data_IF_741767353149
#
_entry.id   IF_741767353149
#
_cell.length_a   1.000
_cell.length_b   1.000
_cell.length_c   1.000
_cell.angle_alpha   90.00
_cell.angle_beta   90.00
_cell.angle_gamma   90.00
#
_symmetry.space_group_name_H-M   'P 1'
#
loop_
_entity.id
_entity.type
_entity.pdbx_description
1 polymer ?
#
# COMPACT_ATOMS: atom_id res chain seq x y z
N UNK A 1 -51.33 -32.17 -2.38
CA UNK A 1 -51.63 -31.26 -1.52
C UNK A 1 -52.25 -32.31 -0.72
N UNK A 2 -51.91 -32.61 0.99
CA UNK A 2 -51.14 -31.55 1.61
C UNK A 2 -50.68 -32.08 3.21
N UNK A 3 -49.63 -31.22 3.65
CA UNK A 3 -49.27 -31.71 5.36
C UNK A 3 -49.09 -33.58 5.32
N UNK A 4 -47.88 -33.37 6.94
CA UNK A 4 -47.27 -32.49 7.39
C UNK A 4 -46.41 -33.17 8.50
N UNK A 5 -45.41 -33.27 8.67
CA UNK A 5 -44.37 -33.19 9.75
C UNK A 5 -44.30 -34.31 11.22
N UNK A 6 -42.92 -34.68 11.92
CA UNK A 6 -42.76 -35.13 13.09
C UNK A 6 -42.87 -36.14 13.86
N UNK A 7 -42.88 -36.60 14.57
CA UNK A 7 -41.49 -36.29 15.41
C UNK A 7 -40.51 -37.44 15.17
N UNK A 8 -38.97 -37.32 15.71
CA UNK A 8 -38.68 -36.98 17.30
C UNK A 8 -36.77 -36.85 16.82
N UNK A 9 -36.01 -36.76 18.04
CA UNK A 9 -35.97 -36.44 19.32
C UNK A 9 -34.41 -36.29 19.60
N UNK A 10 -34.31 -34.84 20.50
CA UNK A 10 -32.92 -35.04 21.61
C UNK A 10 -31.65 -34.55 20.81
N UNK A 11 -30.66 -33.68 21.01
CA UNK A 11 -29.33 -33.62 20.85
C UNK A 11 -28.68 -32.05 21.24
N UNK A 12 -28.63 -31.77 22.63
CA UNK A 12 -28.51 -30.83 23.15
C UNK A 12 -26.96 -30.88 23.55
N UNK A 13 -25.93 -30.18 22.50
CA UNK A 13 -24.85 -30.44 23.18
C UNK A 13 -23.47 -29.88 22.57
N UNK A 14 -23.76 -28.39 21.94
CA UNK A 14 -22.72 -27.02 21.27
C UNK A 14 -21.73 -26.94 22.38
N UNK A 15 -20.55 -27.93 22.17
CA UNK A 15 -19.40 -27.48 22.59
C UNK A 15 -18.97 -26.11 22.53
N UNK A 16 -18.32 -25.54 24.06
CA UNK A 16 -17.63 -24.09 24.13
C UNK A 16 -16.08 -24.59 23.65
N UNK A 17 -15.78 -23.85 22.27
CA UNK A 17 -14.56 -23.95 21.82
C UNK A 17 -13.89 -22.72 22.42
N UNK A 18 -13.33 -22.27 23.33
CA UNK A 18 -12.48 -21.14 23.77
C UNK A 18 -11.34 -20.81 23.16
N UNK A 19 -11.43 -20.31 21.89
CA UNK A 19 -10.88 -19.63 21.03
C UNK A 19 -10.21 -18.60 21.45
N UNK A 20 -9.38 -17.93 21.97
CA UNK A 20 -8.28 -17.10 22.88
C UNK A 20 -9.06 -15.66 22.25
N UNK A 21 -9.94 -15.29 23.05
CA UNK A 21 -9.62 -12.96 22.60
C UNK A 21 -8.47 -12.84 22.46
N UNK A 22 -7.75 -13.01 21.39
CA UNK A 22 -6.50 -12.59 20.84
C UNK A 22 -7.53 -11.12 20.42
N UNK A 23 -7.75 -9.99 21.19
CA UNK A 23 -8.24 -8.55 20.75
C UNK A 23 -7.87 -8.47 19.17
N UNK A 24 -8.54 -8.18 18.16
CA UNK A 24 -8.39 -7.68 17.14
C UNK A 24 -8.28 -5.78 17.01
N UNK A 25 -7.04 -5.47 17.93
CA UNK A 25 -6.45 -4.69 18.43
C UNK A 25 -6.55 -3.47 17.46
N UNK A 26 -6.79 -2.49 16.94
CA UNK A 26 -6.49 -1.68 15.82
C UNK A 26 -5.22 -0.79 15.41
N UNK A 27 -4.37 -1.85 15.85
CA UNK A 27 -2.99 -1.21 14.66
C UNK A 27 -2.80 -1.30 13.26
N UNK A 28 -3.82 -0.71 12.87
CA UNK A 28 -4.09 -0.26 11.51
C UNK A 28 -3.68 0.64 11.04
N UNK A 29 -2.28 1.34 10.99
CA UNK A 29 -1.43 2.75 10.74
C UNK A 29 -0.27 3.18 10.82
N UNK A 30 0.58 2.54 12.07
CA UNK A 30 1.41 2.29 11.84
C UNK A 30 2.76 1.51 11.97
N UNK A 31 2.53 0.47 11.80
CA UNK A 31 3.90 -1.16 11.20
C UNK A 31 4.83 -0.29 10.62
N UNK A 32 5.70 -0.42 10.96
CA UNK A 32 7.32 0.08 9.96
C UNK A 32 7.42 -0.37 9.12
N UNK A 33 7.06 -1.36 8.68
CA UNK A 33 7.23 -2.12 7.87
C UNK A 33 6.14 -1.91 6.64
N UNK A 34 4.76 -1.44 7.42
CA UNK A 34 4.15 -1.31 6.01
C UNK A 34 4.23 0.23 5.77
N UNK A 35 4.93 1.39 6.54
CA UNK A 35 5.42 2.63 6.30
C UNK A 35 6.46 2.42 4.84
N UNK A 36 7.83 1.44 5.53
CA UNK A 36 8.83 1.38 4.62
C UNK A 36 8.28 0.89 3.22
N UNK A 37 7.32 0.14 2.68
CA UNK A 37 6.64 -1.35 1.67
C UNK A 37 5.96 0.66 0.93
N UNK A 38 5.12 1.55 1.74
CA UNK A 38 4.41 2.77 0.81
C UNK A 38 5.74 3.70 0.53
N UNK A 39 7.15 3.83 1.24
CA UNK A 39 8.29 4.32 0.76
C UNK A 39 8.76 3.84 -0.37
N UNK A 40 9.56 2.63 -0.66
CA UNK A 40 9.90 1.51 -1.62
C UNK A 40 8.78 1.73 -2.96
N UNK A 41 7.56 1.72 -2.80
CA UNK A 41 6.35 1.48 -4.03
C UNK A 41 6.21 3.26 -4.43
N UNK A 42 6.57 4.24 -3.42
CA UNK A 42 7.19 5.80 -3.94
C UNK A 42 8.39 6.04 -4.66
N UNK A 43 9.49 4.87 -4.46
CA UNK A 43 10.72 5.19 -4.78
C UNK A 43 10.74 4.56 -6.49
N UNK A 44 10.18 3.53 -6.76
CA UNK A 44 9.63 2.54 -8.03
C UNK A 44 9.03 3.36 -8.57
N UNK A 45 7.79 3.98 -8.03
CA UNK A 45 7.07 5.10 -9.07
C UNK A 45 7.94 6.34 -9.17
N UNK A 46 8.36 6.73 -8.65
CA UNK A 46 9.76 7.95 -8.91
C UNK A 46 10.47 7.60 -9.87
N UNK A 47 11.23 6.27 -9.82
CA UNK A 47 12.06 5.81 -11.20
C UNK A 47 11.04 6.07 -12.45
N UNK A 48 9.98 5.46 -12.16
CA UNK A 48 9.31 4.86 -13.15
C UNK A 48 8.93 6.46 -14.32
N UNK A 49 8.69 7.64 -13.45
CA UNK A 49 8.55 8.50 -13.61
C UNK A 49 9.66 9.48 -14.26
N UNK A 50 10.78 9.23 -13.69
CA UNK A 50 12.26 9.91 -14.30
C UNK A 50 12.20 9.26 -15.43
N UNK A 51 12.27 7.75 -15.90
CA UNK A 51 12.47 7.04 -17.04
C UNK A 51 11.70 7.43 -17.99
N UNK A 52 10.26 7.46 -17.95
CA UNK A 52 9.40 8.24 -18.86
C UNK A 52 9.83 9.80 -19.27
N UNK A 53 10.45 10.24 -18.71
CA UNK A 53 10.76 11.76 -18.50
C UNK A 53 11.97 11.77 -19.31
N UNK A 54 12.90 10.68 -19.44
CA UNK A 54 14.01 10.59 -19.85
C UNK A 54 14.10 10.57 -21.29
N UNK A 55 13.02 9.51 -21.96
CA UNK A 55 12.31 9.05 -22.98
C UNK A 55 12.00 9.98 -23.79
N UNK A 56 11.17 11.30 -23.09
CA UNK A 56 10.42 12.03 -23.69
C UNK A 56 11.19 13.29 -24.19
N UNK A 57 12.30 13.95 -23.12
CA UNK A 57 13.57 14.48 -23.19
C UNK A 57 14.36 14.40 -24.45
N UNK A 58 14.47 13.06 -24.69
CA UNK A 58 15.95 12.32 -25.86
C UNK A 58 15.07 11.76 -27.23
N UNK A 59 13.54 11.92 -27.13
CA UNK A 59 12.70 12.30 -28.78
C UNK A 59 12.42 13.57 -28.42
N UNK A 60 12.51 14.93 -27.69
CA UNK A 60 12.01 16.09 -27.83
C UNK A 60 11.77 16.62 -29.15
N UNK A 61 10.27 16.86 -29.43
CA UNK A 61 10.27 17.73 -30.59
C UNK A 61 8.97 18.34 -30.16
N UNK A 62 8.42 19.56 -31.06
CA UNK A 62 7.10 20.75 -30.57
C UNK A 62 5.81 19.58 -29.91
N UNK A 63 5.40 18.65 -30.74
CA UNK A 63 4.59 17.74 -30.38
C UNK A 63 4.52 17.04 -28.93
N UNK A 64 5.57 16.68 -28.42
CA UNK A 64 5.83 16.68 -26.95
C UNK A 64 6.01 17.75 -25.76
N UNK A 65 5.69 18.96 -26.63
CA UNK A 65 6.00 20.10 -24.83
C UNK A 65 4.97 19.90 -24.24
N UNK A 66 3.52 19.37 -24.60
CA UNK A 66 2.62 19.15 -23.46
C UNK A 66 2.68 18.05 -22.77
N UNK A 67 3.30 17.18 -22.93
CA UNK A 67 3.47 15.50 -22.59
C UNK A 67 4.95 15.63 -21.57
N UNK A 68 5.72 16.39 -21.87
CA UNK A 68 6.80 17.14 -21.36
C UNK A 68 6.68 17.66 -20.07
N UNK A 69 5.58 18.52 -19.88
CA UNK A 69 5.17 19.51 -18.80
C UNK A 69 4.58 18.64 -18.08
N UNK A 70 3.67 17.66 -18.14
CA UNK A 70 2.64 16.49 -17.55
C UNK A 70 3.80 16.00 -16.91
N UNK A 71 5.04 14.84 -17.41
CA UNK A 71 5.78 14.09 -16.69
C UNK A 71 6.88 14.83 -15.83
N UNK A 72 6.63 15.72 -16.12
CA UNK A 72 7.40 16.89 -14.85
C UNK A 72 6.67 17.39 -14.16
N UNK A 73 5.59 18.04 -14.31
CA UNK A 73 4.49 18.19 -12.95
C UNK A 73 3.92 16.32 -12.54
N UNK A 74 4.19 15.03 -13.05
CA UNK A 74 3.99 14.10 -12.30
C UNK A 74 4.80 13.77 -11.31
N UNK A 75 6.37 14.06 -11.80
CA UNK A 75 7.27 13.54 -11.04
C UNK A 75 7.51 14.51 -9.83
N UNK A 76 6.77 15.96 -10.45
CA UNK A 76 7.53 16.88 -8.79
C UNK A 76 6.28 16.50 -7.96
N UNK A 77 5.20 15.80 -8.61
CA UNK A 77 4.50 15.25 -7.36
C UNK A 77 3.97 14.19 -6.74
N UNK A 78 4.63 13.54 -7.62
CA UNK A 78 5.40 12.37 -6.48
C UNK A 78 6.79 12.01 -5.50
N UNK A 79 7.86 13.12 -6.27
CA UNK A 79 8.89 13.74 -4.89
C UNK A 79 8.11 13.94 -3.91
N UNK A 80 7.25 15.60 -3.75
CA UNK A 80 6.18 15.62 -2.31
C UNK A 80 5.73 14.76 -2.06
N UNK A 81 5.15 14.03 -2.45
CA UNK A 81 4.51 12.89 -1.91
C UNK A 81 5.60 11.76 -1.22
N UNK A 82 6.73 11.84 -1.79
CA UNK A 82 7.68 10.77 -1.18
C UNK A 82 8.21 11.19 0.26
N UNK A 83 8.71 12.61 -0.03
CA UNK A 83 8.74 13.24 1.60
C UNK A 83 7.87 13.06 2.71
N UNK A 84 6.62 12.88 2.08
CA UNK A 84 5.48 12.97 3.06
C UNK A 84 5.28 11.69 3.17
N UNK A 85 5.52 10.67 2.81
CA UNK A 85 5.71 9.48 3.13
C UNK A 85 6.98 9.10 4.08
N UNK A 86 8.45 9.51 3.93
CA UNK A 86 9.64 9.48 4.43
C UNK A 86 9.35 9.96 5.66
N UNK A 87 9.09 11.35 5.96
CA UNK A 87 8.72 12.02 7.55
C UNK A 87 8.01 10.85 8.45
N UNK A 88 7.14 9.84 7.99
CA UNK A 88 6.32 9.04 8.52
C UNK A 88 7.24 7.66 9.00
N UNK A 89 7.99 7.41 8.21
CA UNK A 89 8.67 6.51 8.21
C UNK A 89 9.67 6.33 9.07
N UNK A 90 9.70 5.87 10.33
CA UNK A 90 10.65 6.38 11.71
C UNK A 90 11.64 5.30 11.74
N UNK A 91 12.24 4.70 10.74
CA UNK A 91 13.30 3.55 11.01
C UNK A 91 14.81 4.17 10.92
N UNK A 92 15.40 3.40 12.04
CA UNK A 92 16.51 3.82 11.90
C UNK A 92 17.66 3.48 11.10
N UNK A 93 18.51 3.59 9.85
CA UNK A 93 18.98 3.68 9.13
C UNK A 93 20.80 3.28 9.78
N UNK A 94 21.30 2.09 10.20
CA UNK A 94 22.64 1.94 11.02
C UNK A 94 24.04 2.48 9.98
N UNK A 95 24.67 3.20 10.19
CA UNK A 95 25.38 3.88 9.41
C UNK A 95 26.99 2.87 8.83
N UNK A 96 26.35 1.22 8.86
CA UNK A 96 27.26 0.47 8.10
C UNK A 96 27.03 0.76 6.79
N UNK A 97 25.27 0.76 6.54
CA UNK A 97 24.67 0.59 5.30
C UNK A 97 24.67 2.31 4.02
N UNK A 98 25.45 3.05 5.00
CA UNK A 98 25.21 4.35 4.07
C UNK A 98 26.92 4.13 3.93
N UNK A 99 27.96 3.56 3.72
CA UNK A 99 28.89 3.21 3.24
C UNK A 99 29.56 3.11 2.04
#
# INVERSE_FOLDING_TARGET
>A
MDSSQSPAAGGNGTLISQTNETTASAAGADDPMQKLNQVSNSIQKTLGLIHQLYLTVSTFNAAFQMPLLQRINGLVAELDNMVKLAEKCNIQVPMEVVK
#
